data_IF_533532846805
#
_entry.id   IF_533532846805
#
_cell.length_a   1.000
_cell.length_b   1.000
_cell.length_c   1.000
_cell.angle_alpha   90.00
_cell.angle_beta   90.00
_cell.angle_gamma   90.00
#
_symmetry.space_group_name_H-M   'P 1'
#
loop_
_entity.id
_entity.type
_entity.pdbx_description
1 polymer ?
#
# COMPACT_ATOMS: atom_id res chain seq x y z
N UNK A 1 -2.67 -16.26 -15.55
CA UNK A 1 -2.96 -15.13 -15.08
C UNK A 1 -2.10 -14.91 -13.71
N UNK A 2 -2.34 -16.06 -13.07
CA UNK A 2 -1.56 -16.45 -11.41
C UNK A 2 -0.12 -16.55 -11.24
N UNK A 3 0.43 -16.39 -12.64
CA UNK A 3 2.07 -16.32 -12.46
C UNK A 3 2.40 -15.01 -12.87
N UNK A 4 1.35 -13.93 -13.50
CA UNK A 4 1.90 -12.66 -14.05
C UNK A 4 1.21 -12.09 -12.87
N UNK A 5 0.30 -12.21 -11.95
CA UNK A 5 0.16 -11.40 -10.50
C UNK A 5 1.05 -11.32 -9.68
N UNK A 6 1.53 -12.94 -9.47
CA UNK A 6 2.88 -13.19 -8.71
C UNK A 6 4.04 -11.92 -9.35
N UNK A 7 4.35 -11.90 -10.21
CA UNK A 7 5.64 -11.06 -10.49
C UNK A 7 5.58 -9.48 -10.69
N UNK A 8 4.61 -9.04 -9.92
CA UNK A 8 4.49 -7.22 -9.06
C UNK A 8 4.54 -6.92 -10.60
N UNK A 9 5.58 -6.05 -10.91
CA UNK A 9 5.99 -4.74 -12.13
C UNK A 9 6.80 -5.19 -12.92
N UNK A 10 7.19 -6.86 -12.67
CA UNK A 10 8.27 -7.78 -14.12
C UNK A 10 9.61 -7.92 -13.07
N UNK A 11 10.30 -8.88 -13.68
CA UNK A 11 11.65 -9.07 -12.79
C UNK A 11 12.44 -8.09 -13.23
N UNK A 12 12.38 -6.94 -14.05
CA UNK A 12 13.51 -6.23 -14.20
C UNK A 12 13.46 -5.07 -12.93
N UNK A 13 11.75 -4.84 -12.05
CA UNK A 13 11.48 -4.36 -11.30
C UNK A 13 11.62 -4.39 -9.71
N UNK A 14 11.97 -5.71 -9.82
CA UNK A 14 11.85 -6.71 -8.73
C UNK A 14 13.43 -6.69 -8.59
N UNK A 15 14.18 -7.51 -9.07
CA UNK A 15 15.63 -7.54 -9.27
C UNK A 15 16.44 -5.97 -8.95
N UNK A 16 15.53 -4.62 -9.18
CA UNK A 16 15.79 -3.24 -9.22
C UNK A 16 15.45 -3.03 -7.31
N UNK A 17 14.85 -3.67 -6.62
CA UNK A 17 13.94 -3.52 -5.68
C UNK A 17 14.86 -4.24 -4.61
N UNK A 18 15.35 -5.58 -5.10
CA UNK A 18 16.13 -6.06 -4.24
C UNK A 18 17.99 -6.19 -4.59
N UNK A 19 18.02 -5.06 -5.18
CA UNK A 19 19.56 -4.86 -5.41
C UNK A 19 19.59 -3.47 -4.41
N UNK A 20 18.26 -2.63 -4.30
CA UNK A 20 18.68 -1.23 -2.86
C UNK A 20 18.24 -2.13 -1.69
N UNK A 21 18.35 -3.51 -1.56
CA UNK A 21 18.25 -4.16 -0.13
C UNK A 21 16.17 -4.25 0.57
N UNK A 22 15.33 -3.39 -0.73
CA UNK A 22 14.34 -4.15 -0.28
C UNK A 22 13.35 -4.97 -0.61
N UNK A 23 12.49 -5.59 0.05
CA UNK A 23 11.60 -6.64 0.30
C UNK A 23 10.94 -6.61 -0.96
N UNK A 24 10.25 -7.62 -1.78
CA UNK A 24 8.63 -6.92 -2.44
C UNK A 24 7.39 -7.04 -1.31
N UNK A 25 6.30 -6.60 -2.16
CA UNK A 25 4.95 -6.98 -0.96
C UNK A 25 4.87 -8.13 -0.57
N UNK A 26 5.22 -9.13 -1.55
CA UNK A 26 4.54 -10.50 -1.50
C UNK A 26 5.24 -11.41 -0.51
N UNK A 27 6.59 -10.68 -0.64
CA UNK A 27 7.37 -11.69 0.73
C UNK A 27 7.40 -10.69 1.92
N UNK A 28 7.41 -9.49 1.83
CA UNK A 28 6.67 -8.83 3.13
C UNK A 28 5.71 -9.58 3.72
N UNK A 29 4.65 -10.02 3.17
CA UNK A 29 3.11 -10.77 3.56
C UNK A 29 3.92 -12.36 3.98
N UNK A 30 4.44 -12.52 3.40
CA UNK A 30 5.36 -14.39 3.71
C UNK A 30 5.55 -14.38 4.76
N UNK A 31 6.57 -13.28 4.71
CA UNK A 31 7.73 -12.85 5.77
C UNK A 31 6.90 -12.72 7.39
N UNK A 32 5.50 -12.02 7.38
CA UNK A 32 4.81 -11.55 8.56
C UNK A 32 4.24 -12.39 8.73
N UNK A 33 3.11 -13.26 7.93
CA UNK A 33 2.07 -14.65 8.64
C UNK A 33 2.81 -15.79 8.63
N UNK A 34 2.07 -16.65 9.25
CA UNK A 34 2.28 -17.94 9.56
C UNK A 34 1.83 -18.76 7.91
N UNK A 35 2.95 -19.25 7.86
CA UNK A 35 3.30 -20.03 6.40
C UNK A 35 2.13 -21.17 5.87
N UNK A 36 1.67 -20.72 4.63
CA UNK A 36 0.83 -21.25 4.01
C UNK A 36 -0.63 -20.98 4.34
N UNK A 37 -0.73 -19.29 5.13
CA UNK A 37 -1.99 -19.37 6.01
C UNK A 37 -2.85 -18.11 5.25
N UNK A 38 -2.14 -17.51 4.14
CA UNK A 38 -2.44 -16.08 3.27
C UNK A 38 -3.04 -16.17 2.69
N UNK A 39 -4.43 -16.00 2.47
CA UNK A 39 -5.51 -15.84 1.55
C UNK A 39 -5.68 -14.50 0.60
N UNK A 40 -5.13 -14.82 -0.23
CA UNK A 40 -5.26 -13.60 -1.41
C UNK A 40 -6.27 -12.74 -1.99
N UNK A 41 -6.49 -12.10 -1.35
CA UNK A 41 -8.16 -10.85 -2.29
C UNK A 41 -7.86 -10.17 -3.23
N UNK A 42 -8.60 -10.54 -4.27
CA UNK A 42 -8.85 -9.54 -5.44
C UNK A 42 -7.50 -9.17 -6.72
N UNK A 43 -6.83 -10.86 -6.34
CA UNK A 43 -5.36 -10.66 -6.98
C UNK A 43 -5.18 -10.12 -8.69
N UNK A 44 -6.35 -10.63 -9.42
CA UNK A 44 -6.46 -10.26 -10.85
C UNK A 44 -7.37 -8.89 -11.27
N UNK A 45 -7.68 -8.07 -10.55
CA UNK A 45 -8.17 -6.52 -10.68
C UNK A 45 -7.22 -5.82 -11.14
N UNK A 46 -7.45 -5.24 -12.27
CA UNK A 46 -6.92 -4.12 -12.94
C UNK A 46 -7.39 -2.22 -12.51
N UNK A 47 -6.48 -1.59 -12.64
CA UNK A 47 -7.27 -0.18 -12.53
C UNK A 47 -7.74 -0.22 -14.10
N UNK A 48 -8.50 0.86 -14.38
CA UNK A 48 -9.67 1.19 -15.18
C UNK A 48 -9.10 2.84 -15.76
N UNK A 49 -8.38 3.10 -15.50
CA UNK A 49 -7.21 4.53 -16.59
C UNK A 49 -6.91 4.00 -17.69
N UNK A 50 -7.54 5.34 -18.49
CA UNK A 50 -7.47 5.18 -20.11
C UNK A 50 -6.60 6.39 -20.35
N UNK A 51 -6.42 7.03 -19.33
CA UNK A 51 -5.41 8.35 -20.12
C UNK A 51 -3.89 7.59 -20.13
N UNK A 52 -3.28 9.39 -20.60
CA UNK A 52 -1.69 8.94 -20.38
C UNK A 52 -1.35 7.69 -21.16
N UNK A 53 -2.06 6.74 -21.29
CA UNK A 53 -1.33 5.26 -22.49
C UNK A 53 -1.62 4.05 -21.28
N UNK A 54 -2.13 4.60 -20.47
CA UNK A 54 -2.38 3.63 -19.46
C UNK A 54 -3.14 2.12 -19.49
N UNK A 55 -4.11 2.30 -20.33
CA UNK A 55 -5.11 1.56 -21.02
C UNK A 55 -4.27 0.18 -21.93
N UNK A 56 -2.97 0.64 -21.71
CA UNK A 56 -2.03 -0.97 -22.19
C UNK A 56 -1.55 -0.97 -21.61
N UNK A 57 -1.33 -1.21 -20.12
CA UNK A 57 -0.43 -1.15 -18.99
C UNK A 57 -1.09 -1.71 -17.59
N UNK A 58 -2.02 -2.65 -17.88
CA UNK A 58 -2.64 -3.49 -17.01
C UNK A 58 -1.66 -4.87 -16.38
N UNK A 59 -1.71 -4.55 -14.89
CA UNK A 59 -0.65 -5.36 -14.21
C UNK A 59 -1.77 -5.78 -13.23
N UNK A 60 -2.11 -7.12 -13.28
CA UNK A 60 -2.63 -7.79 -11.82
C UNK A 60 -2.44 -7.71 -10.54
N UNK A 61 -3.48 -6.97 -9.76
CA UNK A 61 -3.32 -6.71 -8.35
C UNK A 61 -3.08 -5.13 -8.54
N UNK A 62 -2.66 -4.23 -9.58
CA UNK A 62 -2.31 -2.87 -9.52
C UNK A 62 -1.87 -2.06 -8.22
N UNK A 63 -0.88 -2.99 -7.88
CA UNK A 63 0.56 -2.38 -6.72
C UNK A 63 -0.21 -2.75 -5.84
N UNK A 64 -1.46 -3.35 -5.24
CA UNK A 64 -1.72 -3.65 -3.93
C UNK A 64 -1.79 -5.11 -4.16
N UNK A 65 -1.15 -5.80 -2.68
CA UNK A 65 -1.27 -6.97 -2.32
C UNK A 65 -1.97 -7.21 -0.94
N UNK A 66 -3.04 -8.08 -0.98
CA UNK A 66 -4.30 -7.65 0.07
C UNK A 66 -4.64 -9.25 0.45
N UNK A 67 -5.16 -9.26 1.66
CA UNK A 67 -6.09 -10.34 1.92
C UNK A 67 -5.88 -10.51 3.70
N UNK A 68 -6.08 -12.01 4.17
CA UNK A 68 -5.83 -12.34 5.59
C UNK A 68 -5.30 -13.34 5.41
N UNK A 69 -4.77 -13.55 6.78
CA UNK A 69 -3.85 -15.10 6.96
C UNK A 69 -3.86 -14.56 8.80
N UNK A 70 -2.87 -15.54 9.11
CA UNK A 70 -2.64 -15.50 10.71
C UNK A 70 -1.60 -15.04 11.11
N UNK A 71 -1.38 -14.85 12.44
CA UNK A 71 -0.22 -14.40 13.06
C UNK A 71 -0.32 -15.23 14.63
N UNK A 72 0.64 -16.82 14.67
CA UNK A 72 0.50 -17.51 15.60
C UNK A 72 -1.03 -17.49 16.14
N UNK A 73 -1.21 -18.23 14.78
CA UNK A 73 -2.80 -19.12 14.76
C UNK A 73 -3.80 -17.93 14.73
N UNK A 74 -3.64 -16.51 15.35
CA UNK A 74 -4.77 -15.42 14.81
C UNK A 74 -5.13 -15.00 13.67
N UNK A 75 -6.39 -14.47 13.32
CA UNK A 75 -6.57 -13.99 12.63
C UNK A 75 -6.04 -12.65 12.33
N UNK A 76 -5.51 -12.13 10.92
CA UNK A 76 -5.46 -10.49 10.67
C UNK A 76 -5.55 -10.50 9.16
N UNK A 77 -6.14 -9.06 9.05
CA UNK A 77 -5.98 -8.36 7.64
C UNK A 77 -4.74 -8.11 7.06
N UNK A 78 -4.59 -8.06 6.47
CA UNK A 78 -3.19 -7.13 5.59
C UNK A 78 -3.34 -6.63 4.12
N UNK A 79 -2.96 -5.37 4.08
CA UNK A 79 -2.35 -5.20 2.86
C UNK A 79 -0.87 -4.43 2.36
N UNK A 80 -0.45 -4.71 1.36
CA UNK A 80 1.01 -4.05 0.90
C UNK A 80 1.14 -3.80 -0.26
N UNK A 81 1.56 -2.76 -0.36
CA UNK A 81 2.14 -2.03 -1.30
C UNK A 81 3.33 -2.31 -2.07
N UNK A 82 3.13 -2.40 -3.59
CA UNK A 82 3.98 -3.15 -4.00
C UNK A 82 4.74 -1.83 -5.14
N UNK A 83 5.85 -1.50 -4.36
CA UNK A 83 6.87 -0.42 -4.98
C UNK A 83 7.23 -0.84 -6.37
N UNK A 84 7.27 -2.12 -6.86
CA UNK A 84 7.59 -2.53 -8.16
C UNK A 84 6.52 -2.23 -9.18
N UNK A 85 4.92 -1.96 -8.78
CA UNK A 85 3.89 -1.36 -9.58
C UNK A 85 3.96 0.15 -9.65
N UNK A 86 4.42 0.54 -10.16
CA UNK A 86 4.11 2.47 -10.76
C UNK A 86 4.62 3.18 -9.32
N UNK A 87 5.69 2.26 -9.00
CA UNK A 87 6.54 3.50 -7.41
C UNK A 87 5.29 3.13 -6.47
N UNK A 88 4.43 1.92 -6.10
CA UNK A 88 3.50 1.44 -5.51
C UNK A 88 2.75 2.82 -5.02
N UNK A 89 1.94 3.80 -5.84
CA UNK A 89 1.19 4.74 -6.09
C UNK A 89 -0.10 4.27 -6.36
N UNK A 90 -1.04 4.23 -5.65
CA UNK A 90 -2.13 4.62 -5.31
C UNK A 90 -3.36 4.76 -6.30
N UNK A 91 -4.17 3.69 -6.87
CA UNK A 91 -5.19 3.89 -7.89
C UNK A 91 -6.22 3.86 -7.28
N UNK A 92 -7.35 4.24 -7.61
CA UNK A 92 -8.83 4.02 -7.49
C UNK A 92 -8.94 2.26 -7.10
N UNK A 93 -9.03 1.91 -7.93
CA UNK A 93 -8.95 0.33 -7.91
C UNK A 93 -8.34 -0.17 -6.67
N UNK A 94 -6.76 -0.09 -6.45
CA UNK A 94 -6.38 -0.44 -5.19
C UNK A 94 -6.55 0.13 -4.12
N UNK A 95 -7.03 1.80 -3.80
CA UNK A 95 -7.84 2.23 -2.76
C UNK A 95 -9.00 1.13 -2.58
N UNK A 96 -9.84 0.47 -3.03
CA UNK A 96 -10.85 0.17 -2.95
C UNK A 96 -10.40 -1.37 -2.41
N UNK A 97 -9.40 -2.45 -3.07
CA UNK A 97 -8.97 -3.67 -2.27
C UNK A 97 -8.93 -3.14 -0.84
N UNK A 98 -7.94 -1.97 -0.48
CA UNK A 98 -7.34 -1.60 0.74
C UNK A 98 -9.21 -1.30 1.47
N UNK A 99 -9.74 -0.68 1.06
CA UNK A 99 -10.84 -0.40 1.77
C UNK A 99 -12.10 -1.70 2.25
N UNK A 100 -12.00 -2.93 1.32
CA UNK A 100 -12.37 -3.73 1.41
C UNK A 100 -12.04 -4.59 2.46
N UNK A 101 -10.71 -4.82 2.53
CA UNK A 101 -9.47 -5.51 3.42
C UNK A 101 -9.89 -4.67 4.72
N UNK A 102 -9.77 -3.32 4.91
CA UNK A 102 -10.66 -2.92 6.19
C UNK A 102 -12.16 -3.30 6.83
N UNK A 103 -12.79 -3.12 5.87
CA UNK A 103 -14.19 -3.44 6.08
C UNK A 103 -14.31 -4.90 6.89
N UNK A 104 -13.53 -5.58 5.92
CA UNK A 104 -13.70 -7.17 6.12
C UNK A 104 -12.85 -7.33 7.68
N UNK A 105 -12.31 -6.85 8.02
CA UNK A 105 -11.30 -6.67 9.69
C UNK A 105 -12.43 -6.12 10.24
N UNK A 106 -12.72 -5.16 10.38
CA UNK A 106 -13.66 -4.20 11.17
C UNK A 106 -14.62 -5.45 11.31
N UNK A 107 -15.44 -6.14 10.54
CA UNK A 107 -16.39 -6.70 10.56
C UNK A 107 -16.32 -8.38 11.29
N UNK A 108 -15.03 -8.96 11.62
CA UNK A 108 -14.50 -10.02 11.59
C UNK A 108 -13.68 -9.27 13.18
N UNK A 109 -13.55 -7.99 13.40
CA UNK A 109 -13.03 -7.73 14.87
C UNK A 109 -11.63 -7.86 14.76
N UNK A 110 -11.19 -8.01 13.54
CA UNK A 110 -9.20 -8.24 13.66
C UNK A 110 -8.48 -7.36 13.50
N UNK A 111 -7.62 -7.13 13.70
CA UNK A 111 -6.91 -6.46 13.60
C UNK A 111 -6.37 -6.68 11.81
N UNK A 112 -6.10 -4.78 11.35
CA UNK A 112 -5.79 -4.78 9.89
C UNK A 112 -4.18 -4.52 10.32
N UNK A 113 -3.23 -4.48 9.51
CA UNK A 113 -1.56 -4.40 9.53
C UNK A 113 -1.26 -4.01 7.64
N UNK A 114 -1.10 -2.68 7.87
CA UNK A 114 -0.72 -1.73 6.41
C UNK A 114 1.19 -2.22 6.41
N UNK A 115 1.31 -2.64 4.98
CA UNK A 115 3.02 -2.47 4.77
C UNK A 115 2.85 -1.36 3.74
N UNK A 116 3.48 -0.35 4.18
CA UNK A 116 3.29 1.05 3.50
C UNK A 116 4.46 0.79 2.69
N UNK A 117 5.01 1.65 1.20
CA UNK A 117 5.81 1.42 0.39
C UNK A 117 5.27 2.40 -0.85
N UNK A 118 5.12 3.47 -0.52
CA UNK A 118 4.04 4.49 -2.02
C UNK A 118 4.69 5.66 -1.79
N UNK A 119 4.84 5.77 -3.41
CA UNK A 119 4.85 7.36 -4.11
C UNK A 119 3.74 7.91 -4.18
N UNK A 120 2.97 7.74 -3.34
CA UNK A 120 1.71 8.57 -2.84
C UNK A 120 0.37 8.12 -3.98
N UNK A 121 -0.28 9.38 -4.42
CA UNK A 121 -1.61 9.18 -5.65
C UNK A 121 -0.84 8.59 -7.18
N UNK A 122 -1.68 7.47 -7.70
CA UNK A 122 -1.26 7.78 -8.87
C UNK A 122 -2.03 9.35 -9.84
N UNK A 123 -0.85 9.95 -10.26
CA UNK A 123 -1.31 11.13 -11.23
C UNK A 123 -2.15 10.75 -12.35
N UNK A 124 -1.74 9.97 -12.92
CA UNK A 124 -2.67 9.46 -14.22
C UNK A 124 -4.27 9.66 -13.69
N UNK A 125 -4.81 8.99 -12.68
CA UNK A 125 -5.81 8.91 -12.12
C UNK A 125 -6.88 10.30 -11.64
N UNK A 126 -5.39 11.43 -11.44
CA UNK A 126 -6.15 12.68 -11.06
C UNK A 126 -7.32 12.32 -9.62
N UNK A 127 -8.28 13.11 -9.68
CA UNK A 127 -9.29 13.38 -8.76
C UNK A 127 -9.68 12.08 -8.28
N UNK A 128 -9.32 10.96 -9.02
CA UNK A 128 -9.88 9.38 -8.65
C UNK A 128 -9.12 8.38 -7.92
N UNK A 129 -7.72 8.73 -7.76
CA UNK A 129 -7.11 8.08 -6.73
C UNK A 129 -6.97 9.04 -5.82
N UNK A 130 -7.22 10.35 -5.80
CA UNK A 130 -7.14 10.99 -4.02
C UNK A 130 -8.41 10.48 -3.93
N UNK A 131 -9.44 10.56 -4.12
CA UNK A 131 -10.90 9.76 -3.87
C UNK A 131 -10.43 8.47 -2.75
N UNK A 132 -9.98 7.61 -3.58
CA UNK A 132 -9.51 6.78 -3.00
C UNK A 132 -8.82 6.79 -1.50
N UNK A 133 -7.72 7.59 -1.93
CA UNK A 133 -7.31 7.79 -0.02
C UNK A 133 -7.96 8.24 0.85
N UNK A 134 -9.32 9.51 0.33
CA UNK A 134 -10.32 9.44 1.01
C UNK A 134 -11.15 8.48 1.59
N UNK A 135 -11.47 7.24 1.12
CA UNK A 135 -12.19 6.06 1.35
C UNK A 135 -11.40 5.56 2.55
N UNK A 136 -10.14 5.43 2.68
CA UNK A 136 -9.09 4.56 2.92
C UNK A 136 -9.41 5.55 4.54
N UNK A 137 -9.09 6.74 4.64
CA UNK A 137 -9.23 7.06 5.48
C UNK A 137 -10.68 7.79 6.50
N UNK A 138 -11.66 7.47 5.91
CA UNK A 138 -13.00 7.27 6.28
C UNK A 138 -12.74 5.83 7.19
N UNK A 139 -12.16 4.69 6.66
CA UNK A 139 -12.37 3.41 7.06
C UNK A 139 -11.06 3.15 8.61
N UNK A 140 -10.07 4.33 8.24
CA UNK A 140 -9.17 4.57 9.36
C UNK A 140 -10.30 4.74 10.65
N UNK A 141 -10.61 5.77 10.47
CA UNK A 141 -11.81 6.46 11.56
C UNK A 141 -12.66 6.09 12.06
N UNK A 142 -13.35 5.11 11.25
CA UNK A 142 -14.25 4.67 11.63
C UNK A 142 -13.82 2.84 12.15
N UNK A 143 -12.86 2.79 12.48
CA UNK A 143 -12.40 1.27 12.87
C UNK A 143 -11.24 2.11 14.28
N UNK A 144 -11.34 2.86 14.55
CA UNK A 144 -10.05 3.55 15.79
C UNK A 144 -11.29 3.48 16.44
N UNK A 145 -10.38 2.48 17.90
CA UNK A 145 -11.33 2.18 18.94
C UNK A 145 -11.93 1.10 19.08
N UNK A 146 -11.71 0.27 17.72
CA UNK A 146 -12.81 -0.70 17.34
C UNK A 146 -11.41 -2.12 17.06
N UNK A 147 -11.22 -2.00 16.35
CA UNK A 147 -9.97 -3.23 16.07
C UNK A 147 -8.62 -2.19 15.82
N UNK A 148 -7.25 -3.12 16.20
CA UNK A 148 -5.82 -2.66 16.30
C UNK A 148 -5.61 -2.44 14.70
N UNK A 149 -5.03 -0.92 14.54
CA UNK A 149 -4.77 -0.88 13.27
C UNK A 149 -2.83 -0.41 13.39
N UNK A 150 -2.43 -1.18 12.41
CA UNK A 150 -0.91 -1.38 12.58
C UNK A 150 -0.56 -0.95 10.84
N UNK A 151 0.64 0.22 11.17
CA UNK A 151 1.49 0.27 10.14
C UNK A 151 2.65 0.22 9.93
N UNK A 152 3.34 -0.55 9.31
CA UNK A 152 4.69 -0.73 8.84
C UNK A 152 5.25 0.44 7.67
N UNK A 153 6.13 1.37 7.89
CA UNK A 153 6.49 1.97 6.69
C UNK A 153 7.49 1.29 6.78
N UNK A 154 7.91 0.46 5.00
CA UNK A 154 8.68 0.09 4.82
C UNK A 154 9.79 0.72 3.17
N UNK A 155 9.37 2.08 3.18
CA UNK A 155 10.03 2.55 2.23
C UNK A 155 9.77 4.15 2.43
N UNK A 156 9.54 4.74 1.25
CA UNK A 156 8.85 5.89 0.93
C UNK A 156 7.39 5.38 0.82
N UNK A 157 6.43 7.04 2.08
CA UNK A 157 5.40 6.90 2.27
C UNK A 157 5.15 8.78 2.10
N UNK A 158 4.46 8.77 0.81
CA UNK A 158 4.65 10.38 0.42
C UNK A 158 3.18 10.67 0.11
N UNK A 159 2.69 11.68 1.07
CA UNK A 159 1.64 12.48 0.45
C UNK A 159 0.21 11.73 0.72
N UNK A 160 -0.91 11.29 0.50
CA UNK A 160 -2.29 9.86 1.17
C UNK A 160 -1.28 9.28 1.43
N UNK A 161 -0.66 8.45 0.89
CA UNK A 161 0.08 7.44 1.76
C UNK A 161 0.68 7.66 3.00
N UNK A 162 1.07 8.85 3.48
CA UNK A 162 1.65 9.15 4.83
C UNK A 162 0.49 9.44 5.96
N UNK A 163 -1.06 9.93 5.12
CA UNK A 163 -2.09 10.26 6.17
C UNK A 163 -2.63 8.65 6.60
N UNK A 164 -2.58 8.33 6.19
CA UNK A 164 -3.53 6.71 6.49
C UNK A 164 -2.76 5.76 7.86
N UNK A 165 -1.07 6.33 7.64
CA UNK A 165 -0.49 5.78 8.62
C UNK A 165 -0.73 6.56 10.06
N UNK A 166 -1.12 7.84 9.94
CA UNK A 166 -1.37 8.67 10.88
C UNK A 166 -2.40 8.52 11.50
N UNK A 167 -3.65 8.41 10.73
CA UNK A 167 -4.48 7.98 11.81
C UNK A 167 -4.31 6.31 11.66
N UNK A 168 -3.73 5.59 12.47
CA UNK A 168 -3.17 4.10 12.54
C UNK A 168 -3.17 4.05 14.17
N UNK A 169 -3.25 2.98 14.87
CA UNK A 169 -2.84 3.17 16.90
C UNK A 169 -1.46 3.05 16.62
N UNK A 170 -0.48 1.64 15.90
CA UNK A 170 0.79 1.88 15.60
C UNK A 170 1.36 2.53 14.73
N UNK A 171 2.90 2.72 15.02
CA UNK A 171 3.72 3.00 13.73
C UNK A 171 4.90 2.70 13.63
N UNK A 172 5.48 1.96 12.92
CA UNK A 172 6.56 1.28 12.92
C UNK A 172 7.62 1.90 11.53
N UNK A 173 8.65 2.31 11.98
CA UNK A 173 9.51 2.70 10.77
C UNK A 173 10.69 1.81 10.66
N UNK A 174 11.18 1.57 9.60
CA UNK A 174 12.81 0.95 9.51
C UNK A 174 13.67 2.37 9.48
N UNK A 175 14.57 2.11 10.42
CA UNK A 175 15.84 2.90 10.88
C UNK A 175 16.33 3.32 9.12
N UNK A 176 16.79 4.22 8.48
CA UNK A 176 17.49 4.77 7.49
C UNK A 176 16.87 4.42 6.23
N UNK A 177 16.05 3.63 6.15
CA UNK A 177 15.12 3.02 5.17
C UNK A 177 13.95 3.30 4.59
N UNK A 178 13.31 4.03 5.73
CA UNK A 178 11.41 4.69 5.88
C UNK A 178 11.59 6.05 5.63
N UNK A 179 11.21 6.49 5.01
CA UNK A 179 10.71 8.20 5.13
C UNK A 179 8.90 8.42 4.93
N UNK A 180 8.78 9.51 5.76
CA UNK A 180 6.97 9.52 6.16
C UNK A 180 7.31 11.21 5.74
N UNK A 181 6.38 11.58 4.66
CA UNK A 181 6.73 13.07 4.20
C UNK A 181 5.36 13.67 3.42
N UNK A 182 4.82 14.46 3.61
CA UNK A 182 3.59 15.37 3.11
C UNK A 182 3.68 15.58 1.93
N UNK A 183 5.03 15.95 1.25
CA UNK A 183 5.54 16.41 0.00
C UNK A 183 6.83 16.29 -0.21
N UNK A 184 7.68 16.46 -1.61
CA UNK A 184 9.03 16.43 -1.60
C UNK A 184 9.57 17.90 -1.02
N UNK A 185 11.46 17.68 -0.91
CA UNK A 185 11.96 18.59 -0.55
C UNK A 185 11.93 20.45 -1.34
N UNK A 186 11.89 20.01 -2.70
CA UNK A 186 11.66 20.93 -3.81
C UNK A 186 10.10 21.82 -3.76
N UNK A 187 9.16 20.94 -3.20
CA UNK A 187 7.80 21.67 -3.42
C UNK A 187 7.25 22.23 -1.46
N UNK A 188 8.62 21.97 -0.41
CA UNK A 188 8.58 22.79 0.58
C UNK A 188 9.38 23.78 0.37
N UNK A 189 10.48 23.73 0.03
CA UNK A 189 11.51 24.97 -0.75
C UNK A 189 10.53 26.14 -1.82
N UNK A 190 9.23 25.03 -2.24
CA UNK A 190 8.79 26.33 -3.91
C UNK A 190 7.27 27.33 -2.86
N UNK A 191 7.27 26.36 -1.68
CA UNK A 191 6.08 26.86 -0.83
C UNK A 191 6.31 27.55 0.51
N UNK A 192 7.10 26.98 1.33
CA UNK A 192 7.26 27.87 2.41
C UNK A 192 8.40 28.54 2.30
N UNK A 193 9.56 28.51 1.00
CA UNK A 193 11.06 28.66 1.18
C UNK A 193 12.20 28.42 2.09
N UNK A 194 11.72 27.15 2.62
CA UNK A 194 12.46 26.10 3.61
C UNK A 194 13.56 25.48 3.11
N UNK A 195 14.42 25.10 3.50
CA UNK A 195 15.33 24.23 2.98
C UNK A 195 15.06 22.97 3.81
N UNK A 196 14.56 21.86 3.32
CA UNK A 196 15.11 20.80 3.90
C UNK A 196 15.44 19.67 3.30
N UNK A 197 15.89 18.94 4.19
CA UNK A 197 16.96 17.10 3.81
C UNK A 197 15.63 16.44 3.37
#
# INVERSE_FOLDING_TARGET
>A
LDKLAAQGGGVERVEKQHANGHMTARERIDMLLDKGTFNEIDKFVVHHCTDFGMEKKHIPGDGIVCGYGKIDGRLVYVYAYDFTVYGGTLSATGAQKIVKVQQLALKNGAPVIALNDSGGARIQEGVGSISGYASIFYQNTIASGVIPQISAILGPCAGGACYSPALTDFIFMVKEKSHMFITGPDVVKAVTHEEVD
#
